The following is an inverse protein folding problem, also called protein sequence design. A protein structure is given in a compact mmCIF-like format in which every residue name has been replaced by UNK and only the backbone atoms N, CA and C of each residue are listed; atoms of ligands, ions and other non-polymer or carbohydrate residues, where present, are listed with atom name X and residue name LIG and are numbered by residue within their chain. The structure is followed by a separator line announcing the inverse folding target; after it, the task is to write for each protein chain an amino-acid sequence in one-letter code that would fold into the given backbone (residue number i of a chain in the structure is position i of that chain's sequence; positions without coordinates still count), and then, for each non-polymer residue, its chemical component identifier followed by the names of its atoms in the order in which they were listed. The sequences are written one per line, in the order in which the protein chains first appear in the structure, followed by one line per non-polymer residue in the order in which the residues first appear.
data_IF_501272284027
#
_entry.id   IF_501272284027
#
_cell.length_a   1.000
_cell.length_b   1.000
_cell.length_c   1.000
_cell.angle_alpha   90.00
_cell.angle_beta   90.00
_cell.angle_gamma   90.00
#
_symmetry.space_group_name_H-M   'P 1'
#
loop_
_entity.id
_entity.type
_entity.pdbx_description
1 polymer ?
#
# COMPACT_ATOMS: atom_id res chain seq x y z
N UNK A 1 25.57 7.60 -8.70
CA UNK A 1 25.72 8.60 -8.24
C UNK A 1 25.39 8.93 -6.82
N UNK A 2 25.89 9.14 -5.90
CA UNK A 2 25.23 9.15 -4.48
C UNK A 2 23.80 10.54 -4.68
N UNK A 3 23.45 10.71 -4.84
CA UNK A 3 22.74 11.77 -4.49
C UNK A 3 22.80 12.60 -3.18
N UNK A 4 23.72 13.77 -3.56
CA UNK A 4 24.24 14.46 -2.34
C UNK A 4 23.37 14.69 -1.13
N UNK A 5 23.02 14.16 -0.16
CA UNK A 5 22.25 14.84 1.15
C UNK A 5 22.46 16.44 1.00
N UNK A 6 21.69 16.96 1.61
CA UNK A 6 21.82 18.75 1.87
C UNK A 6 22.95 18.44 3.16
N UNK A 7 23.57 19.53 2.87
CA UNK A 7 24.75 19.21 4.53
C UNK A 7 23.86 19.70 5.67
N UNK A 8 22.83 20.40 5.64
CA UNK A 8 22.02 20.81 6.86
C UNK A 8 21.39 19.23 7.41
N UNK A 9 21.02 18.25 6.61
CA UNK A 9 20.22 17.57 6.91
C UNK A 9 21.24 16.21 7.21
N UNK A 10 22.76 16.53 6.73
CA UNK A 10 23.63 15.57 6.98
C UNK A 10 23.98 16.18 8.48
N UNK A 11 23.92 16.98 9.16
CA UNK A 11 24.40 18.02 10.52
C UNK A 11 23.53 17.16 11.46
N UNK A 12 22.07 16.97 10.85
CA UNK A 12 21.24 17.22 11.78
C UNK A 12 20.68 15.84 12.07
N UNK A 13 21.17 14.69 10.58
CA UNK A 13 21.41 13.54 11.63
C UNK A 13 22.48 12.71 12.33
N UNK A 14 23.43 13.65 11.52
CA UNK A 14 24.65 13.24 12.80
C UNK A 14 24.34 13.96 14.56
N UNK A 15 23.81 14.88 14.74
CA UNK A 15 23.60 15.60 16.11
C UNK A 15 22.48 14.44 16.80
N UNK A 16 21.78 14.23 16.01
CA UNK A 16 20.65 13.00 16.52
C UNK A 16 20.90 11.80 16.75
N UNK A 17 22.10 11.39 15.33
CA UNK A 17 22.46 9.60 15.63
C UNK A 17 23.51 9.34 16.17
N UNK A 18 25.20 9.67 15.37
CA UNK A 18 26.02 10.60 15.64
C UNK A 18 26.48 9.41 14.22
N UNK A 19 27.65 9.49 13.80
CA UNK A 19 28.21 9.38 12.47
C UNK A 19 27.94 8.19 11.93
N UNK A 20 28.45 6.43 12.69
CA UNK A 20 28.26 5.51 12.55
C UNK A 20 26.48 5.28 11.84
N UNK A 21 25.39 5.41 12.67
CA UNK A 21 23.82 5.80 12.75
C UNK A 21 23.48 6.35 11.23
N UNK A 22 24.41 7.77 10.54
CA UNK A 22 24.09 8.41 9.92
C UNK A 22 24.39 7.84 8.53
N UNK A 23 25.70 7.35 8.72
CA UNK A 23 26.25 6.91 7.30
C UNK A 23 25.30 5.71 7.16
N UNK A 24 25.01 4.81 7.78
CA UNK A 24 24.25 3.71 7.23
C UNK A 24 23.22 4.00 6.86
N UNK A 25 22.52 5.03 7.33
CA UNK A 25 21.12 5.89 7.14
C UNK A 25 20.86 6.68 5.66
N UNK A 26 22.18 7.14 4.95
CA UNK A 26 22.97 7.40 3.61
C UNK A 26 22.79 6.23 3.05
N UNK A 27 24.09 5.14 3.16
CA UNK A 27 23.82 4.06 2.18
C UNK A 27 22.50 3.92 2.03
N UNK A 28 21.33 3.94 2.77
CA UNK A 28 19.91 3.09 2.72
C UNK A 28 19.33 3.39 1.97
N UNK A 29 19.97 5.30 1.99
CA UNK A 29 19.16 6.11 0.88
C UNK A 29 19.54 5.65 -0.95
N UNK A 30 20.75 4.82 -1.03
CA UNK A 30 21.32 3.98 -2.15
C UNK A 30 20.97 2.80 -2.56
N UNK A 31 19.96 2.49 -1.43
CA UNK A 31 19.64 0.81 -1.66
C UNK A 31 18.14 0.92 -2.34
N UNK A 32 18.17 -0.27 -3.65
CA UNK A 32 17.27 -0.32 -4.57
C UNK A 32 15.75 -0.59 -3.61
N UNK A 33 15.12 -0.16 -3.53
CA UNK A 33 13.87 -0.50 -2.95
C UNK A 33 13.38 -1.82 -3.79
N UNK A 34 12.94 -3.11 -3.56
CA UNK A 34 12.35 -4.40 -3.70
C UNK A 34 11.28 -4.26 -4.45
N UNK A 35 10.72 -4.60 -5.58
CA UNK A 35 9.72 -5.08 -5.69
C UNK A 35 8.88 -5.71 -5.48
N UNK A 36 7.41 -5.18 -4.98
CA UNK A 36 7.12 -5.97 -3.88
C UNK A 36 5.23 -6.10 -4.16
N UNK A 37 5.03 -6.91 -4.44
CA UNK A 37 3.20 -7.46 -4.68
C UNK A 37 2.57 -8.06 -3.86
N UNK A 38 1.41 -7.35 -3.33
CA UNK A 38 0.39 -8.02 -2.97
C UNK A 38 -1.02 -9.10 -3.85
N UNK A 39 -0.96 -10.60 -3.19
CA UNK A 39 -1.97 -10.83 -4.29
C UNK A 39 -3.40 -10.55 -3.99
N UNK A 40 -4.63 -10.37 -4.65
CA UNK A 40 -5.77 -9.69 -4.40
C UNK A 40 -6.54 -11.19 -3.98
N UNK A 41 -7.30 -12.00 -2.86
CA UNK A 41 -7.44 -12.57 -2.37
C UNK A 41 -9.25 -12.50 -3.17
N UNK A 42 -9.70 -11.33 -3.50
CA UNK A 42 -11.02 -11.41 -4.13
C UNK A 42 -10.95 -11.92 -5.38
N UNK A 43 -10.21 -12.16 -6.12
CA UNK A 43 -9.88 -12.16 -7.36
C UNK A 43 -9.47 -13.43 -7.88
N UNK A 44 -8.43 -13.90 -6.72
CA UNK A 44 -7.41 -15.25 -6.99
C UNK A 44 -6.71 -15.56 -6.09
N UNK A 45 -6.30 -16.33 -6.49
CA UNK A 45 -5.37 -17.51 -4.67
C UNK A 45 -4.04 -17.17 -4.89
N UNK A 46 -3.59 -17.43 -4.10
CA UNK A 46 -1.70 -17.75 -3.80
C UNK A 46 -1.07 -18.66 -4.87
N UNK A 47 -2.12 -19.57 -4.82
CA UNK A 47 -1.08 -20.77 -5.92
C UNK A 47 -1.38 -20.56 -7.49
N UNK A 48 -2.96 -20.05 -7.99
CA UNK A 48 -2.61 -19.47 -9.09
C UNK A 48 -1.55 -18.64 -9.46
N UNK A 49 -1.67 -17.69 -8.22
CA UNK A 49 -0.39 -16.46 -8.85
C UNK A 49 1.20 -16.89 -8.88
N UNK A 50 1.42 -18.05 -8.00
CA UNK A 50 2.78 -18.51 -7.99
C UNK A 50 3.41 -19.69 -9.13
N UNK A 51 2.06 -20.53 -9.40
CA UNK A 51 2.14 -20.69 -10.40
C UNK A 51 2.43 -20.50 -11.94
N UNK A 52 1.70 -19.11 -12.02
CA UNK A 52 1.80 -17.85 -13.00
C UNK A 52 3.08 -17.28 -13.19
N UNK A 53 4.03 -17.14 -11.96
CA UNK A 53 5.05 -16.67 -11.58
C UNK A 53 6.27 -17.65 -11.93
N UNK A 54 6.44 -18.64 -12.05
CA UNK A 54 6.89 -19.91 -12.20
C UNK A 54 7.08 -20.27 -13.21
N UNK A 55 5.73 -19.88 -13.94
CA UNK A 55 5.84 -20.31 -15.96
C UNK A 55 6.42 -19.37 -16.54
N UNK A 56 6.33 -17.73 -15.97
CA UNK A 56 7.24 -16.69 -16.48
C UNK A 56 8.77 -16.59 -16.23
N UNK A 57 9.33 -17.72 -15.59
CA UNK A 57 10.70 -17.30 -14.76
C UNK A 57 10.68 -16.22 -13.99
N UNK A 58 9.73 -16.10 -13.38
CA UNK A 58 10.20 -14.86 -12.07
C UNK A 58 9.94 -15.49 -10.93
N UNK A 59 10.90 -15.02 -10.28
CA UNK A 59 11.44 -15.38 -9.24
C UNK A 59 11.20 -14.62 -7.53
N UNK A 60 10.73 -15.15 -6.76
CA UNK A 60 10.30 -14.28 -5.71
C UNK A 60 11.01 -15.02 -4.67
N UNK A 61 10.08 -13.85 -3.13
CA UNK A 61 10.71 -14.68 -1.81
C UNK A 61 9.01 -14.22 -1.16
N UNK A 62 8.64 -15.04 -0.45
CA UNK A 62 7.42 -15.52 0.72
C UNK A 62 7.69 -14.70 1.66
N UNK A 63 6.55 -13.60 1.95
CA UNK A 63 7.11 -12.72 2.96
C UNK A 63 6.28 -13.49 4.71
N UNK A 64 7.00 -14.03 5.95
CA UNK A 64 6.69 -14.37 6.68
C UNK A 64 5.67 -13.89 7.60
N UNK A 65 5.08 -12.78 7.38
CA UNK A 65 4.04 -12.27 8.32
C UNK A 65 2.68 -11.99 7.62
N UNK A 66 2.81 -12.03 6.03
CA UNK A 66 1.95 -11.59 5.13
C UNK A 66 1.55 -13.02 4.15
N UNK A 67 1.01 -13.95 3.96
CA UNK A 67 1.14 -15.19 3.16
C UNK A 67 0.81 -14.42 1.71
N UNK A 68 0.11 -13.16 1.25
CA UNK A 68 -0.39 -13.02 0.33
C UNK A 68 0.61 -11.85 -0.36
N UNK A 69 1.91 -11.69 0.41
CA UNK A 69 3.09 -10.50 -0.05
C UNK A 69 3.67 -11.39 -0.46
N UNK A 70 4.26 -11.13 -1.80
CA UNK A 70 5.31 -11.80 -2.26
C UNK A 70 7.16 -10.61 -2.86
N UNK A 71 7.95 -10.72 -2.45
CA UNK A 71 9.48 -10.20 -2.85
C UNK A 71 9.91 -10.11 -4.21
N UNK A 72 9.80 -9.44 -5.11
CA UNK A 72 10.08 -10.03 -6.84
C UNK A 72 11.88 -9.95 -6.74
N UNK A 73 12.53 -10.83 -7.28
CA UNK A 73 14.03 -10.67 -7.23
C UNK A 73 14.24 -10.15 -8.44
N UNK A 74 13.65 -10.86 -9.80
CA UNK A 74 14.32 -10.83 -11.14
C UNK A 74 13.72 -9.97 -12.37
N UNK A 75 12.52 -9.18 -11.49
CA UNK A 75 11.48 -8.83 -12.34
C UNK A 75 11.09 -6.87 -12.08
N UNK A 76 11.01 -6.17 -13.37
CA UNK A 76 10.97 -4.52 -12.82
C UNK A 76 9.79 -4.51 -12.74
N UNK A 77 9.15 -3.70 -12.39
CA UNK A 77 7.94 -2.97 -12.30
C UNK A 77 6.52 -2.57 -13.82
N UNK A 78 7.66 -2.32 -14.87
CA UNK A 78 6.94 -2.26 -16.11
C UNK A 78 6.96 -3.59 -16.75
N UNK A 79 8.01 -4.37 -16.58
CA UNK A 79 8.02 -5.75 -17.60
C UNK A 79 6.34 -6.55 -16.35
N UNK A 80 6.60 -6.37 -15.04
CA UNK A 80 5.11 -6.89 -14.76
C UNK A 80 3.85 -6.17 -14.78
N UNK A 81 4.34 -5.03 -15.01
CA UNK A 81 2.46 -4.28 -15.85
C UNK A 81 2.59 -4.90 -17.16
N UNK A 82 2.93 -5.68 -17.97
CA UNK A 82 2.22 -6.20 -18.84
C UNK A 82 1.67 -7.80 -18.78
N UNK A 83 1.84 -7.98 -17.57
CA UNK A 83 1.16 -9.44 -17.19
C UNK A 83 -0.30 -9.40 -17.40
N UNK A 84 -1.30 -10.62 -17.44
CA UNK A 84 -2.95 -10.11 -17.82
C UNK A 84 -3.18 -10.23 -15.78
N UNK A 85 -2.07 -10.50 -15.15
CA UNK A 85 -2.57 -11.03 -13.37
C UNK A 85 -2.13 -9.72 -12.99
N UNK A 86 -1.96 -8.57 -13.80
CA UNK A 86 -1.50 -7.10 -13.16
C UNK A 86 -2.66 -6.52 -14.16
N UNK A 87 -3.21 -6.30 -15.44
CA UNK A 87 -4.33 -5.59 -15.54
C UNK A 87 -5.78 -6.04 -15.72
N UNK A 88 -5.94 -7.61 -14.67
CA UNK A 88 -7.01 -7.66 -14.05
C UNK A 88 -7.00 -8.16 -12.98
N UNK A 89 -6.26 -6.89 -12.16
CA UNK A 89 -6.38 -6.19 -10.66
C UNK A 89 -6.12 -7.62 -9.95
N UNK A 90 -5.37 -8.91 -9.98
CA UNK A 90 -4.97 -10.34 -9.56
C UNK A 90 -4.13 -9.63 -8.71
N UNK A 91 -2.86 -9.18 -9.00
CA UNK A 91 -2.17 -8.78 -7.83
C UNK A 91 -2.27 -6.76 -7.62
N UNK A 92 -1.78 -6.22 -6.63
CA UNK A 92 -1.58 -4.88 -6.84
C UNK A 92 0.02 -4.45 -5.82
N UNK A 93 0.74 -3.40 -6.58
CA UNK A 93 2.18 -3.18 -6.07
C UNK A 93 1.78 -2.54 -4.59
N UNK A 94 2.29 -2.89 -3.96
CA UNK A 94 2.38 -2.55 -2.32
C UNK A 94 3.36 -2.57 -1.57
N UNK A 95 4.30 -1.93 -1.17
CA UNK A 95 5.26 -2.04 0.05
C UNK A 95 4.75 -2.42 1.37
N UNK A 96 5.93 -3.53 1.46
CA UNK A 96 5.65 -4.19 2.99
C UNK A 96 4.96 -3.63 3.86
N UNK A 97 5.71 -2.48 4.64
CA UNK A 97 5.45 -1.53 5.61
C UNK A 97 4.01 -1.05 5.26
N UNK A 98 3.75 -0.35 3.69
CA UNK A 98 2.25 -0.02 3.60
C UNK A 98 0.86 -0.98 3.98
N UNK A 99 1.40 -2.78 3.72
CA UNK A 99 0.70 -3.44 4.10
C UNK A 99 0.40 -3.93 5.78
N UNK A 100 1.00 -3.63 6.52
CA UNK A 100 0.97 -3.91 7.86
C UNK A 100 -0.19 -3.02 8.57
N UNK A 101 -0.76 -1.95 8.16
CA UNK A 101 -2.06 -0.83 8.72
C UNK A 101 -3.28 -1.77 8.65
N UNK A 102 -3.68 -2.36 7.45
CA UNK A 102 -4.81 -3.17 7.28
C UNK A 102 -4.52 -4.62 8.40
N UNK A 103 -3.07 -5.19 8.19
CA UNK A 103 -3.50 -6.47 8.38
C UNK A 103 -3.71 -6.32 9.85
N UNK A 104 -3.15 -4.79 10.81
CA UNK A 104 -3.13 -5.04 12.09
C UNK A 104 -4.85 -4.77 12.73
N UNK A 105 -5.60 -3.87 11.54
CA UNK A 105 -7.04 -2.89 11.98
C UNK A 105 -7.52 -4.97 11.75
N UNK A 106 -7.46 -5.63 10.93
CA UNK A 106 -7.99 -6.89 10.94
C UNK A 106 -9.34 -6.76 10.52
N UNK A 107 -9.55 -6.25 9.61
CA UNK A 107 -11.09 -6.28 9.48
C UNK A 107 -11.94 -7.51 9.38
N UNK A 108 -13.29 -7.18 9.84
CA UNK A 108 -13.88 -8.39 9.97
C UNK A 108 -15.33 -8.03 9.51
N UNK A 109 -16.17 -9.27 8.69
CA UNK A 109 -17.49 -9.33 8.37
C UNK A 109 -18.06 -8.25 9.24
N UNK A 110 -19.25 -7.51 8.24
CA UNK A 110 -20.09 -6.94 9.50
C UNK A 110 -20.02 -5.69 9.62
N UNK A 111 -18.48 -5.26 10.04
CA UNK A 111 -17.38 -4.12 10.82
C UNK A 111 -17.97 -2.66 9.58
N UNK A 112 -18.05 -1.69 10.29
CA UNK A 112 -17.87 -0.29 9.64
C UNK A 112 -16.47 -0.22 9.78
N UNK A 113 -15.85 0.39 8.69
CA UNK A 113 -14.91 0.91 8.64
C UNK A 113 -14.21 1.98 7.85
N UNK A 114 -13.62 2.94 8.75
CA UNK A 114 -13.35 4.06 8.13
C UNK A 114 -12.00 4.44 7.68
N UNK A 115 -11.75 4.34 6.13
CA UNK A 115 -10.31 4.87 5.53
C UNK A 115 -10.30 6.75 5.51
N UNK A 116 -9.70 7.14 6.28
CA UNK A 116 -9.68 8.42 6.49
C UNK A 116 -8.67 9.18 5.51
N UNK A 117 -7.64 8.44 4.94
CA UNK A 117 -6.76 9.36 3.94
C UNK A 117 -6.36 8.09 2.64
N UNK A 118 -7.64 7.55 1.97
CA UNK A 118 -7.42 6.06 1.35
C UNK A 118 -6.76 6.25 -0.12
N UNK A 119 -6.54 7.60 -0.80
CA UNK A 119 -6.07 7.45 -1.91
C UNK A 119 -4.37 6.99 -1.84
N UNK A 120 -4.04 6.25 -2.66
CA UNK A 120 -4.50 5.27 -4.07
C UNK A 120 -5.30 4.53 -4.13
N UNK A 121 -5.86 3.92 -2.89
CA UNK A 121 -6.53 2.65 -2.58
C UNK A 121 -6.07 1.37 -2.11
N UNK A 122 -4.54 1.63 -1.82
CA UNK A 122 -4.03 0.34 -1.80
C UNK A 122 -4.06 -0.31 -0.39
N UNK A 123 -4.74 0.36 0.74
CA UNK A 123 -4.91 -0.11 2.18
C UNK A 123 -6.73 -0.45 1.84
N UNK A 124 -7.38 0.46 1.53
CA UNK A 124 -8.71 -0.16 1.35
C UNK A 124 -8.93 -1.37 0.44
N UNK A 125 -7.99 -1.13 -0.61
CA UNK A 125 -8.72 -2.68 -1.41
C UNK A 125 -8.08 -3.58 -0.08
N UNK A 126 -6.63 -3.51 0.53
CA UNK A 126 -6.45 -4.58 1.49
C UNK A 126 -7.30 -5.00 2.53
N UNK A 127 -8.22 -4.06 2.53
CA UNK A 127 -9.08 -4.19 4.07
C UNK A 127 -10.30 -5.24 3.12
N UNK A 128 -10.74 -4.50 2.08
CA UNK A 128 -11.74 -5.46 1.21
C UNK A 128 -11.51 -6.45 1.21
N UNK A 129 -10.22 -7.05 0.55
CA UNK A 129 -9.55 -8.64 0.78
C UNK A 129 -9.73 -9.07 2.08
N UNK A 130 -8.62 -8.86 2.85
CA UNK A 130 -9.04 -8.98 4.07
C UNK A 130 -10.60 -9.95 4.70
N UNK A 131 -11.38 -8.85 4.66
CA UNK A 131 -12.98 -8.93 4.90
C UNK A 131 -13.54 -9.66 3.87
N UNK A 132 -13.00 -10.26 3.13
CA UNK A 132 -13.56 -11.03 1.86
C UNK A 132 -15.13 -10.08 1.10
N UNK A 133 -14.60 -8.78 1.14
CA UNK A 133 -15.75 -7.83 0.97
C UNK A 133 -16.93 -7.60 1.35
N UNK A 134 -16.76 -8.11 2.85
CA UNK A 134 -17.59 -8.06 4.09
C UNK A 134 -17.40 -7.22 4.98
N UNK A 135 -16.94 -6.62 4.84
CA UNK A 135 -16.75 -5.44 5.52
C UNK A 135 -17.26 -3.93 4.88
N UNK A 136 -18.02 -2.77 5.78
CA UNK A 136 -18.29 -1.75 4.95
C UNK A 136 -17.65 -0.74 4.93
N UNK A 137 -16.78 -0.62 4.45
CA UNK A 137 -15.70 0.67 4.36
C UNK A 137 -16.08 1.53 3.25
N UNK A 138 -16.25 2.57 4.06
CA UNK A 138 -15.89 4.05 3.56
C UNK A 138 -14.35 4.38 3.61
N UNK A 139 -14.32 5.13 2.52
CA UNK A 139 -13.24 5.94 1.95
C UNK A 139 -13.09 7.39 1.42
N UNK A 140 -12.39 8.04 2.43
CA UNK A 140 -12.14 9.78 2.25
C UNK A 140 -11.13 9.93 1.58
N UNK A 141 -11.02 10.98 0.58
CA UNK A 141 -9.63 11.43 -0.04
C UNK A 141 -10.65 12.94 -0.33
N UNK A 142 -9.54 13.98 0.35
CA UNK A 142 -10.43 14.83 0.01
C UNK A 142 -9.83 16.14 -1.55
N UNK A 143 -8.71 15.08 -1.72
CA UNK A 143 -8.34 15.55 -3.00
C UNK A 143 -9.01 14.70 -4.25
N UNK A 144 -9.79 15.65 -5.55
CA UNK A 144 -10.36 15.12 -6.45
C UNK A 144 -9.40 13.77 -7.33
N UNK A 145 -8.12 14.56 -7.72
CA UNK A 145 -7.43 13.79 -8.72
C UNK A 145 -7.04 12.62 -8.01
N UNK A 146 -6.45 12.55 -6.61
CA UNK A 146 -6.47 11.78 -6.05
C UNK A 146 -7.45 10.31 -6.06
N UNK A 147 -9.00 10.96 -5.13
CA UNK A 147 -9.95 10.07 -5.38
C UNK A 147 -10.63 9.17 -6.61
N UNK A 148 -9.98 10.09 -8.07
CA UNK A 148 -10.21 9.25 -9.41
C UNK A 148 -9.02 8.21 -9.16
N UNK A 149 -7.89 8.39 -8.99
CA UNK A 149 -6.97 7.36 -8.77
C UNK A 149 -7.96 5.78 -8.12
N UNK A 150 -8.13 6.35 -6.82
CA UNK A 150 -8.84 5.63 -5.57
C UNK A 150 -9.77 4.71 -6.26
N UNK A 151 -11.00 5.58 -7.05
CA UNK A 151 -11.94 4.78 -7.19
C UNK A 151 -11.58 3.71 -8.76
N UNK A 152 -10.90 4.10 -9.77
CA UNK A 152 -9.91 3.07 -10.59
C UNK A 152 -9.20 2.09 -10.00
N UNK A 153 -8.28 2.32 -8.65
CA UNK A 153 -8.12 0.52 -7.99
C UNK A 153 -8.96 0.30 -7.72
N UNK A 154 -10.21 0.97 -6.65
CA UNK A 154 -11.00 0.41 -6.22
C UNK A 154 -11.90 -0.65 -7.12
N UNK A 155 -12.25 0.04 -7.99
CA UNK A 155 -12.89 -1.26 -9.61
C UNK A 155 -12.23 -2.08 -10.18
N UNK A 156 -10.85 -1.52 -10.44
CA UNK A 156 -9.29 -2.73 -10.67
C UNK A 156 -9.22 -3.87 -10.15
N UNK A 157 -9.55 -3.45 -8.53
CA UNK A 157 -9.15 -4.84 -7.48
C UNK A 157 -10.62 -5.46 -7.38
N UNK A 158 -11.38 -4.82 -7.47
CA UNK A 158 -13.05 -5.69 -6.91
C UNK A 158 -13.69 -5.31 -5.85
N UNK A 159 -12.97 -4.46 -5.21
CA UNK A 159 -13.10 -3.90 -3.80
C UNK A 159 -14.43 -3.28 -3.79
N UNK A 160 -14.83 -3.79 -2.44
CA UNK A 160 -16.25 -3.04 -1.91
C UNK A 160 -16.09 -2.10 -1.30
N UNK A 161 -16.34 -0.60 -1.73
CA UNK A 161 -15.96 0.32 -0.53
C UNK A 161 -16.94 1.38 -1.28
N UNK A 162 -17.40 2.30 -0.13
CA UNK A 162 -18.00 3.38 -0.81
C UNK A 162 -17.41 4.82 -0.44
N UNK A 163 -16.87 5.61 -1.60
CA UNK A 163 -15.97 6.79 -1.75
C UNK A 163 -16.69 7.90 -1.77
N UNK A 164 -16.13 8.61 -0.36
CA UNK A 164 -16.66 10.49 -0.53
C UNK A 164 -14.99 10.87 -0.23
N UNK A 165 -15.52 12.31 -1.61
CA UNK A 165 -14.73 12.98 -2.10
C UNK A 165 -14.89 14.18 -1.00
N UNK A 166 -14.49 14.18 0.18
CA UNK A 166 -14.22 14.99 1.63
C UNK A 166 -13.27 14.93 2.24
N UNK A 167 -12.94 15.90 3.07
CA UNK A 167 -12.04 15.90 4.15
C UNK A 167 -12.68 14.67 5.38
N UNK A 168 -12.08 13.97 5.45
CA UNK A 168 -13.30 12.94 6.97
C UNK A 168 -13.02 13.63 8.00
N UNK A 169 -12.34 14.59 8.33
CA UNK A 169 -12.86 15.40 9.83
C UNK A 169 -13.81 16.11 9.80
N UNK A 170 -14.54 16.12 8.34
CA UNK A 170 -15.86 16.78 8.36
C UNK A 170 -17.46 16.19 8.32
N UNK A 171 -16.60 14.83 8.57
CA UNK A 171 -17.69 13.86 7.95
C UNK A 171 -19.26 14.19 9.06
N UNK A 172 -20.25 13.75 8.84
CA UNK A 172 -21.12 13.61 9.94
C UNK A 172 -21.28 12.90 10.64
N UNK A 173 -21.62 13.69 12.28
CA UNK A 173 -21.94 12.92 13.16
C UNK A 173 -22.69 11.45 13.55
N UNK A 174 -23.48 11.43 12.78
CA UNK A 174 -24.34 10.19 12.50
C UNK A 174 -23.15 8.73 11.61
N UNK A 175 -22.22 9.42 11.26
CA UNK A 175 -21.10 8.02 10.57
C UNK A 175 -20.60 7.33 12.19
N UNK A 176 -20.99 6.16 12.59
CA UNK A 176 -20.38 5.28 13.48
C UNK A 176 -19.40 4.64 12.68
N UNK A 177 -18.27 4.19 12.93
CA UNK A 177 -17.28 3.67 12.86
C UNK A 177 -16.72 2.42 13.74
N UNK A 178 -17.02 0.96 13.75
CA UNK A 178 -15.81 0.10 15.04
C UNK A 178 -14.31 0.56 14.49
N UNK A 179 -14.14 0.67 13.40
CA UNK A 179 -12.57 1.23 13.39
C UNK A 179 -12.05 1.61 12.18
N UNK A 180 -11.26 2.73 12.60
CA UNK A 180 -10.41 3.72 11.98
C UNK A 180 -9.58 3.47 11.17
N UNK A 181 -8.67 3.91 9.92
CA UNK A 181 -7.71 3.72 9.57
C UNK A 181 -6.75 5.29 9.30
N UNK A 182 -6.50 5.55 9.91
CA UNK A 182 -5.77 6.77 9.58
C UNK A 182 -4.00 6.90 9.45
N UNK A 183 -3.59 6.87 7.58
CA UNK A 183 -2.60 6.32 7.47
C UNK A 183 -2.35 7.97 6.49
N UNK A 184 -2.53 8.76 7.49
CA UNK A 184 -2.34 10.55 6.83
C UNK A 184 -0.85 10.68 6.17
N UNK A 185 -0.75 12.01 5.05
CA UNK A 185 0.57 12.40 4.35
C UNK A 185 1.28 13.15 5.70
N UNK A 186 2.20 12.60 5.76
CA UNK A 186 2.63 14.13 6.27
C UNK A 186 3.32 14.97 5.79
N UNK A 187 3.25 16.15 6.08
CA UNK A 187 3.20 16.86 5.03
C UNK A 187 4.56 17.13 3.80
N UNK A 188 4.48 17.44 2.38
CA UNK A 188 5.90 18.27 1.84
C UNK A 188 6.02 18.94 2.69
N UNK A 189 7.50 19.09 3.23
CA UNK A 189 7.81 20.66 3.51
C UNK A 189 8.00 21.22 2.62
N UNK A 190 7.02 22.48 2.10
CA UNK A 190 7.37 23.47 1.42
C UNK A 190 9.08 24.25 2.00
N UNK A 191 9.71 23.31 1.11
CA UNK A 191 11.12 24.63 0.68
C UNK A 191 10.55 25.50 0.22
#
# INVERSE_FOLDING_TARGET
MLNEIPNFLYELLIKQYGEKLTNSIIEGYSTKRPLTIRINKIKTDCDKIKNILNANNIKYKEVSFYKDALIIENYNKKDFENLDIYENGEIYFQSLSSMLPPIILNPKEGENILDMAAAPGGKTTQMAAISENKALITACEKNKIRSERLKYNIKKQGANANILVEDARKLNDYFIFDKILLDAQIGRAHV
#
